data_IF_450126146884
#
_entry.id   IF_450126146884
#
_cell.length_a   1.000
_cell.length_b   1.000
_cell.length_c   1.000
_cell.angle_alpha   90.00
_cell.angle_beta   90.00
_cell.angle_gamma   90.00
#
_symmetry.space_group_name_H-M   'P 1'
#
loop_
_entity.id
_entity.type
_entity.pdbx_description
1 polymer ?
#
# COMPACT_ATOMS: atom_id res chain seq x y z
N UNK A 1 -8.52 -15.59 -18.66
CA UNK A 1 -7.38 -14.62 -18.69
C UNK A 1 -7.35 -14.45 -17.04
N UNK A 2 -7.09 -14.90 -15.93
CA UNK A 2 -7.57 -14.26 -14.66
C UNK A 2 -7.19 -12.34 -15.06
N UNK A 3 -8.02 -11.61 -14.16
CA UNK A 3 -8.32 -10.09 -14.50
C UNK A 3 -6.47 -9.84 -13.74
N UNK A 4 -5.62 -8.99 -14.29
CA UNK A 4 -4.62 -9.19 -14.01
C UNK A 4 -4.15 -8.00 -12.72
N UNK A 5 -3.92 -8.40 -12.13
CA UNK A 5 -4.24 -7.48 -10.63
C UNK A 5 -4.04 -6.05 -10.79
N UNK A 6 -4.66 -5.11 -11.05
CA UNK A 6 -4.12 -3.67 -11.01
C UNK A 6 -3.43 -2.83 -10.08
N UNK A 7 -1.65 -3.01 -9.92
CA UNK A 7 -1.04 -2.42 -8.86
C UNK A 7 -1.01 -1.52 -8.16
N UNK A 8 -1.34 -0.74 -9.52
CA UNK A 8 -1.83 1.13 -9.12
C UNK A 8 -2.96 1.91 -9.31
N UNK A 9 -3.84 1.80 -8.25
CA UNK A 9 -5.40 1.68 -8.48
C UNK A 9 -5.89 3.03 -9.19
N UNK A 10 -6.09 2.88 -10.62
CA UNK A 10 -6.81 4.34 -10.91
C UNK A 10 -5.47 4.60 -11.92
N UNK A 11 -4.45 4.11 -12.20
CA UNK A 11 -3.38 4.80 -12.97
C UNK A 11 -2.75 6.06 -12.32
N UNK A 12 -2.69 6.56 -11.06
CA UNK A 12 -2.39 7.65 -10.94
C UNK A 12 -1.48 7.54 -9.44
N UNK A 13 -0.84 8.55 -9.38
CA UNK A 13 -0.53 8.27 -7.57
C UNK A 13 -0.84 9.82 -7.09
N UNK A 14 -1.62 10.79 -7.85
CA UNK A 14 -2.62 12.21 -7.38
C UNK A 14 -3.23 11.98 -6.42
N UNK A 15 -3.85 12.08 -5.39
CA UNK A 15 -4.62 12.58 -4.25
C UNK A 15 -4.56 13.67 -3.87
N UNK A 16 -5.84 13.97 -3.34
CA UNK A 16 -6.28 15.41 -3.08
C UNK A 16 -5.98 15.60 -1.53
N UNK A 17 -5.43 14.69 -0.86
CA UNK A 17 -5.16 14.95 0.64
C UNK A 17 -4.05 13.94 1.03
N UNK A 18 -2.99 14.32 2.10
CA UNK A 18 -2.13 13.46 2.85
C UNK A 18 -2.93 12.22 2.79
N UNK A 19 -4.20 12.48 3.81
CA UNK A 19 -4.69 11.13 4.23
C UNK A 19 -4.82 10.32 3.23
N UNK A 20 -5.26 10.46 1.66
CA UNK A 20 -6.41 9.81 1.00
C UNK A 20 -4.84 9.31 0.18
N UNK A 21 -3.30 9.71 0.13
CA UNK A 21 -2.07 9.76 0.09
C UNK A 21 -1.80 8.61 0.51
N UNK A 22 -1.95 8.40 2.48
CA UNK A 22 -2.06 7.37 3.02
C UNK A 22 -2.80 6.37 3.14
N UNK A 23 -3.83 6.30 2.45
CA UNK A 23 -4.81 5.22 1.96
C UNK A 23 -4.40 4.47 0.63
N UNK A 24 -4.16 5.12 -0.20
CA UNK A 24 -3.27 4.79 -1.77
C UNK A 24 -2.13 4.38 -1.16
N UNK A 25 -1.58 4.34 -0.44
CA UNK A 25 0.06 4.03 -0.59
C UNK A 25 -0.14 2.45 0.74
N UNK A 26 -1.09 2.67 1.53
CA UNK A 26 -1.80 1.03 2.45
C UNK A 26 -1.79 0.12 1.02
N UNK A 27 -2.77 0.70 0.16
CA UNK A 27 -3.63 -0.08 -0.73
C UNK A 27 -2.35 -0.64 -1.47
N UNK A 28 -1.35 0.36 -2.33
CA UNK A 28 -0.31 -0.51 -3.15
C UNK A 28 0.16 -1.28 -2.34
N UNK A 29 0.71 -1.73 -1.49
CA UNK A 29 1.36 -2.50 -0.23
C UNK A 29 0.84 -3.61 -0.26
N UNK A 30 -0.26 -3.57 -0.10
CA UNK A 30 -1.00 -4.50 -0.01
C UNK A 30 -1.40 -5.01 -1.42
N UNK A 31 -1.48 -4.56 -2.56
CA UNK A 31 -1.79 -5.13 -3.53
C UNK A 31 -0.39 -6.14 -4.12
N UNK A 32 0.52 -5.56 -3.98
CA UNK A 32 2.07 -6.29 -4.24
C UNK A 32 1.64 -7.27 -3.14
N UNK A 33 1.36 -7.87 -2.32
CA UNK A 33 1.26 -9.05 -1.05
C UNK A 33 0.56 -9.60 -2.15
N UNK A 34 -0.58 -9.40 -2.49
CA UNK A 34 -2.04 -10.08 -3.19
C UNK A 34 -1.27 -10.56 -4.84
N UNK A 35 -0.77 -10.02 -5.39
CA UNK A 35 0.02 -10.06 -6.82
C UNK A 35 1.44 -11.05 -6.33
N UNK A 36 1.85 -11.21 -5.29
CA UNK A 36 3.27 -11.90 -5.10
C UNK A 36 2.81 -13.93 -4.50
N UNK A 37 1.49 -13.33 -3.35
CA UNK A 37 0.72 -14.49 -3.65
C UNK A 37 -0.94 -14.46 -3.54
N UNK A 38 -0.71 -15.00 -4.72
CA UNK A 38 -2.53 -14.51 -5.17
C UNK A 38 -3.41 -15.68 -4.65
N UNK A 39 -2.93 -16.81 -3.79
CA UNK A 39 -3.90 -17.62 -3.03
C UNK A 39 -4.56 -16.56 -1.75
N UNK A 40 -6.00 -16.40 -1.07
CA UNK A 40 -6.26 -15.92 -0.57
C UNK A 40 -6.28 -16.87 0.84
N UNK A 41 -6.49 -17.96 0.55
CA UNK A 41 -6.74 -18.90 2.02
C UNK A 41 -5.05 -19.42 2.56
N UNK A 42 -3.88 -19.14 1.88
CA UNK A 42 -2.59 -18.58 2.25
C UNK A 42 -2.62 -17.29 2.98
N UNK A 43 -3.12 -16.27 2.12
CA UNK A 43 -2.93 -14.94 2.87
C UNK A 43 -3.73 -14.70 4.04
N UNK A 44 -5.03 -15.37 4.16
CA UNK A 44 -5.84 -15.94 5.73
C UNK A 44 -4.42 -16.51 6.98
N UNK A 45 -3.73 -17.43 6.43
CA UNK A 45 -3.32 -18.45 7.26
C UNK A 45 -1.98 -17.40 7.80
N UNK A 46 -1.35 -16.36 6.45
CA UNK A 46 -0.31 -15.96 7.22
C UNK A 46 -0.47 -14.57 8.47
N UNK A 47 -1.92 -14.29 8.21
CA UNK A 47 -2.06 -13.11 8.76
C UNK A 47 -2.13 -12.88 10.44
N UNK A 48 -2.69 -14.09 10.87
CA UNK A 48 -2.18 -13.99 12.53
C UNK A 48 -0.56 -14.26 13.14
N UNK A 49 0.50 -14.73 11.80
CA UNK A 49 1.44 -14.81 12.00
C UNK A 49 2.18 -13.05 12.70
N UNK A 50 2.28 -12.29 11.03
CA UNK A 50 3.00 -11.24 10.73
C UNK A 50 1.55 -10.14 12.12
N UNK A 51 0.62 -10.25 12.25
CA UNK A 51 -0.13 -9.45 13.01
C UNK A 51 -0.04 -9.75 15.04
N UNK A 52 0.79 -10.39 15.04
CA UNK A 52 1.31 -10.58 16.48
C UNK A 52 2.70 -10.80 16.44
N UNK A 53 3.51 -10.22 15.33
CA UNK A 53 4.91 -10.10 15.36
C UNK A 53 5.25 -8.59 15.52
N UNK A 54 6.23 -8.43 16.27
CA UNK A 54 6.36 -6.89 16.40
C UNK A 54 7.32 -6.15 15.27
N UNK A 55 8.35 -6.78 14.80
CA UNK A 55 8.89 -6.82 13.53
C UNK A 55 8.21 -6.50 12.45
N UNK A 56 7.48 -7.28 12.52
CA UNK A 56 6.62 -7.36 11.29
C UNK A 56 5.87 -6.42 11.14
N UNK A 57 5.25 -5.81 12.49
CA UNK A 57 4.60 -4.59 12.33
C UNK A 57 5.05 -3.49 11.82
N UNK A 58 6.16 -3.39 12.49
CA UNK A 58 7.10 -2.09 11.81
C UNK A 58 7.85 -1.96 10.69
N UNK A 59 7.98 -3.53 9.91
CA UNK A 59 8.18 -3.51 8.48
C UNK A 59 7.15 -3.30 7.98
N UNK A 60 5.68 -3.63 8.14
CA UNK A 60 4.93 -3.61 7.52
C UNK A 60 4.74 -1.95 7.14
N UNK A 61 4.94 -0.93 8.40
CA UNK A 61 4.55 0.49 8.63
C UNK A 61 5.94 1.03 7.68
N UNK A 62 7.04 0.34 8.02
CA UNK A 62 8.18 0.86 6.82
C UNK A 62 8.00 0.29 5.18
N UNK A 63 7.43 -0.32 5.00
CA UNK A 63 6.71 -0.67 3.63
C UNK A 63 5.78 0.42 3.07
N UNK A 64 4.45 0.73 4.20
CA UNK A 64 3.82 1.71 3.54
C UNK A 64 4.39 2.99 3.65
N UNK A 65 5.28 3.76 4.35
CA UNK A 65 5.91 4.74 4.58
C UNK A 65 6.62 5.13 3.22
N UNK A 66 7.47 4.04 2.30
CA UNK A 66 8.18 4.20 1.43
C UNK A 66 7.18 4.66 0.32
N UNK A 67 5.94 3.89 0.23
CA UNK A 67 5.24 3.94 -0.87
C UNK A 67 4.33 5.70 -0.50
N UNK A 68 4.37 5.88 0.71
CA UNK A 68 3.71 7.35 1.51
C UNK A 68 4.97 8.49 0.55
N UNK A 69 5.87 8.01 0.97
CA UNK A 69 7.13 8.77 0.69
C UNK A 69 7.13 9.16 -0.84
N UNK A 70 7.11 8.27 -1.73
CA UNK A 70 6.41 8.82 -3.56
C UNK A 70 5.40 9.15 -3.82
N UNK A 71 4.52 8.91 -3.19
CA UNK A 71 3.04 9.60 -3.34
C UNK A 71 3.70 10.53 -2.72
N UNK A 72 3.38 11.07 -1.51
CA UNK A 72 3.78 12.89 -1.32
C UNK A 72 4.70 13.66 -2.54
N UNK A 73 5.76 12.90 -2.63
CA UNK A 73 6.48 13.42 -3.74
C UNK A 73 5.66 14.07 -5.31
N UNK A 74 5.00 12.83 -5.66
CA UNK A 74 4.01 13.32 -6.61
C UNK A 74 2.74 13.89 -6.48
N UNK A 75 2.64 14.42 -5.01
CA UNK A 75 1.64 15.54 -5.21
C UNK A 75 2.28 16.59 -4.09
N UNK A 76 3.33 17.01 -4.64
CA UNK A 76 4.55 18.25 -4.55
C UNK A 76 3.72 18.20 -2.75
N UNK A 77 3.83 17.25 -1.82
CA UNK A 77 3.72 17.00 -0.48
C UNK A 77 2.51 18.05 -0.45
N UNK A 78 1.70 18.07 -1.09
CA UNK A 78 -0.05 18.95 -1.07
C UNK A 78 0.23 21.03 -0.56
N UNK A 79 1.24 21.37 -0.73
CA UNK A 79 2.15 22.68 -0.29
C UNK A 79 0.80 23.35 -1.31
N UNK A 80 0.73 23.24 -2.10
CA UNK A 80 -0.51 24.12 -2.88
C UNK A 80 -1.80 24.15 -3.10
N UNK A 81 -2.60 23.07 -1.87
CA UNK A 81 -3.80 23.13 -1.87
C UNK A 81 -4.80 24.40 -0.66
N UNK A 82 -3.82 25.23 -0.98
CA UNK A 82 -4.18 26.83 -0.23
C UNK A 82 -5.58 26.97 -1.03
#
# INVERSE_FOLDING_TARGET
>A
MADAIQLVPGNTLITATPEEGRQLAIKMSRLIIKATQPDAGIREMLRPIYAQDAAMLIAAGQTVAIEFATIAAANNYWRNNG
#
